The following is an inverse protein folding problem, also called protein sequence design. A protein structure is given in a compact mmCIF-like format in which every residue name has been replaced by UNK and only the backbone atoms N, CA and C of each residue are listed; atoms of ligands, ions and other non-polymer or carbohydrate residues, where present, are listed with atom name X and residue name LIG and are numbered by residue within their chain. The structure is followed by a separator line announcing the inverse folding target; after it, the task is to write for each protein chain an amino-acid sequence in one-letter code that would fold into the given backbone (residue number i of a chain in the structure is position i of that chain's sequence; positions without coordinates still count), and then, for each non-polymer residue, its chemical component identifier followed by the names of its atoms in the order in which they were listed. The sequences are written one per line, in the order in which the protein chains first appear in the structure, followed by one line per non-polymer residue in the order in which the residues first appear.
data_IF_954456215314
#
_entry.id   IF_954456215314
#
_cell.length_a   1.000
_cell.length_b   1.000
_cell.length_c   1.000
_cell.angle_alpha   90.00
_cell.angle_beta   90.00
_cell.angle_gamma   90.00
#
_symmetry.space_group_name_H-M   'P 1'
#
loop_
_entity.id
_entity.type
_entity.pdbx_description
1 polymer ?
#
# COMPACT_ATOMS: atom_id res chain seq x y z
N UNK A 1 -24.15 21.26 48.79
CA UNK A 1 -22.54 20.24 49.15
C UNK A 1 -22.81 19.45 47.86
N UNK A 2 -23.52 18.84 47.30
CA UNK A 2 -24.26 17.89 46.20
C UNK A 2 -23.48 18.09 44.62
N UNK A 3 -23.33 19.34 44.63
CA UNK A 3 -22.72 19.66 42.84
C UNK A 3 -21.22 19.49 42.95
N UNK A 4 -20.33 19.44 44.20
CA UNK A 4 -18.89 19.91 44.05
C UNK A 4 -18.60 17.81 44.02
N UNK A 5 -19.48 17.16 44.55
CA UNK A 5 -18.97 15.33 44.09
C UNK A 5 -19.27 15.11 43.03
N UNK A 6 -20.46 15.29 41.93
CA UNK A 6 -21.05 15.07 41.03
C UNK A 6 -19.90 15.46 40.09
N UNK A 7 -19.32 16.67 40.30
CA UNK A 7 -18.81 17.31 39.18
C UNK A 7 -17.00 16.83 39.18
N UNK A 8 -16.79 16.43 40.20
CA UNK A 8 -15.32 15.75 40.71
C UNK A 8 -15.68 14.35 40.33
N UNK A 9 -16.45 13.46 40.39
CA UNK A 9 -16.56 12.35 39.59
C UNK A 9 -16.49 11.99 38.37
N UNK A 10 -17.11 13.04 37.68
CA UNK A 10 -17.12 13.11 35.95
C UNK A 10 -15.75 13.25 35.81
N UNK A 11 -14.92 14.37 36.21
CA UNK A 11 -14.13 14.85 36.07
C UNK A 11 -12.99 13.62 36.02
N UNK A 12 -13.12 12.70 36.96
CA UNK A 12 -12.15 11.43 37.41
C UNK A 12 -12.68 10.58 36.27
N UNK A 13 -13.79 9.63 35.99
CA UNK A 13 -14.73 9.19 35.33
C UNK A 13 -13.96 9.63 33.52
N UNK A 14 -13.56 10.85 33.04
CA UNK A 14 -13.38 11.56 31.88
C UNK A 14 -11.52 11.39 31.76
N UNK A 15 -11.33 11.31 33.10
CA UNK A 15 -9.52 11.71 33.06
C UNK A 15 -9.17 9.83 33.22
N UNK A 16 -10.62 8.76 33.45
CA UNK A 16 -9.74 7.32 33.50
C UNK A 16 -10.17 7.31 32.07
N UNK A 17 -11.19 7.41 31.35
CA UNK A 17 -11.41 6.90 30.02
C UNK A 17 -10.38 7.27 28.92
N UNK A 18 -9.64 8.86 29.45
CA UNK A 18 -8.39 8.90 28.43
C UNK A 18 -7.29 8.69 28.89
N UNK A 19 -7.06 8.00 30.10
CA UNK A 19 -5.75 7.23 30.49
C UNK A 19 -6.05 6.27 29.61
N UNK A 20 -7.75 4.84 29.86
CA UNK A 20 -7.56 4.21 28.86
C UNK A 20 -7.67 3.82 27.52
N UNK A 21 -7.93 4.98 26.95
CA UNK A 21 -7.31 5.47 25.32
C UNK A 21 -6.12 5.47 25.56
N UNK A 22 -5.23 6.07 26.08
CA UNK A 22 -3.75 6.45 25.66
C UNK A 22 -2.74 4.88 25.83
N UNK A 23 -3.21 3.69 26.91
CA UNK A 23 -2.48 3.12 27.59
C UNK A 23 -2.52 1.51 26.26
N UNK A 24 -3.86 1.60 26.01
CA UNK A 24 -4.45 0.88 24.59
C UNK A 24 -3.48 0.99 22.96
N UNK A 25 -3.00 2.37 22.75
CA UNK A 25 -2.31 2.92 21.73
C UNK A 25 -0.80 2.96 22.17
N UNK A 26 -0.78 2.44 23.11
CA UNK A 26 1.23 2.21 23.32
C UNK A 26 1.77 0.80 23.61
N UNK A 27 0.18 -0.16 24.38
CA UNK A 27 0.64 -1.74 24.69
C UNK A 27 0.68 -2.39 23.46
N UNK A 28 0.16 -2.05 22.34
CA UNK A 28 0.40 -2.63 21.04
C UNK A 28 1.93 -1.76 20.46
N UNK A 29 2.64 -2.07 20.44
CA UNK A 29 4.09 -1.29 19.71
C UNK A 29 3.53 -1.88 18.38
N UNK A 30 2.83 -1.21 17.76
CA UNK A 30 2.87 -1.60 16.08
C UNK A 30 4.03 -0.88 15.37
N UNK A 31 5.10 -1.34 15.56
CA UNK A 31 5.64 -1.36 13.84
C UNK A 31 4.59 -1.09 13.05
N UNK A 32 4.38 0.06 12.22
CA UNK A 32 3.69 -0.02 11.52
C UNK A 32 4.48 -0.25 9.71
N UNK A 33 3.89 -1.40 9.20
CA UNK A 33 4.61 -1.46 7.93
C UNK A 33 3.48 -0.89 6.83
N UNK A 34 4.18 -0.84 5.47
CA UNK A 34 3.46 -0.35 4.38
C UNK A 34 3.59 -1.08 3.65
N UNK A 35 2.55 -1.68 2.84
CA UNK A 35 3.00 -2.49 0.83
C UNK A 35 2.32 -1.78 0.14
N UNK A 36 3.21 -1.95 -0.68
CA UNK A 36 2.77 -0.84 -1.97
C UNK A 36 2.43 -1.80 -3.32
N UNK A 37 1.42 -2.01 -3.34
CA UNK A 37 0.88 -2.61 -4.90
C UNK A 37 0.46 -2.10 -5.55
N UNK A 38 0.80 -2.10 -7.17
CA UNK A 38 0.25 -1.72 -8.41
C UNK A 38 -0.70 -2.30 -8.90
N UNK A 39 -1.69 -2.17 -9.08
CA UNK A 39 -3.42 -2.85 -9.79
C UNK A 39 -3.44 -2.27 -10.92
N UNK A 40 -4.37 -3.05 -11.63
CA UNK A 40 -5.25 -2.04 -12.92
C UNK A 40 -6.41 -2.53 -12.63
N UNK A 41 -7.90 -1.32 -12.85
CA UNK A 41 -8.94 -1.76 -12.79
C UNK A 41 -9.03 -1.78 -14.17
N UNK A 42 -8.65 -2.60 -15.22
CA UNK A 42 -8.87 -2.94 -16.71
C UNK A 42 -9.94 -3.44 -17.03
N UNK A 43 -11.30 -3.87 -17.71
CA UNK A 43 -12.70 -3.71 -17.85
C UNK A 43 -12.15 -5.39 -18.39
N UNK A 44 -12.58 -6.68 -17.87
CA UNK A 44 -12.45 -8.47 -18.33
C UNK A 44 -11.89 -8.04 -20.08
N UNK A 45 -12.65 -7.50 -20.78
CA UNK A 45 -12.49 -7.46 -22.52
C UNK A 45 -11.41 -6.57 -22.50
N UNK A 46 -10.54 -5.84 -22.09
CA UNK A 46 -9.27 -4.86 -21.80
C UNK A 46 -8.11 -5.52 -22.26
N UNK A 47 -7.74 -5.88 -23.74
CA UNK A 47 -6.06 -6.48 -23.91
C UNK A 47 -5.06 -5.33 -23.46
N UNK A 48 -5.55 -3.77 -22.83
CA UNK A 48 -4.61 -3.19 -22.60
C UNK A 48 -3.48 -4.10 -21.13
N UNK A 49 -2.10 -3.83 -21.04
CA UNK A 49 -1.38 -3.49 -19.80
C UNK A 49 -0.88 -2.17 -19.76
N UNK A 50 -0.98 -1.60 -18.13
CA UNK A 50 -0.23 -0.78 -17.48
C UNK A 50 1.41 -1.11 -17.44
N UNK A 51 1.72 -0.02 -18.11
CA UNK A 51 3.47 -0.55 -17.66
C UNK A 51 3.94 1.20 -16.91
N UNK A 52 5.24 0.71 -16.05
CA UNK A 52 5.59 1.73 -15.02
C UNK A 52 7.13 1.88 -15.88
N UNK A 53 7.90 2.92 -15.83
CA UNK A 53 9.17 3.41 -15.74
C UNK A 53 9.49 2.76 -14.17
N UNK A 54 10.76 2.22 -14.35
CA UNK A 54 10.84 1.59 -12.90
C UNK A 54 12.21 2.58 -12.37
N UNK A 55 12.00 3.43 -12.26
CA UNK A 55 12.91 4.51 -11.09
C UNK A 55 13.57 4.09 -10.55
N UNK A 56 15.11 4.56 -9.82
CA UNK A 56 15.59 3.86 -8.64
C UNK A 56 15.11 3.40 -7.31
N UNK A 57 13.96 4.87 -7.43
CA UNK A 57 12.88 4.43 -6.40
C UNK A 57 12.71 3.64 -6.06
N UNK A 58 11.73 3.17 -7.53
CA UNK A 58 10.69 1.87 -7.48
C UNK A 58 11.56 0.20 -7.43
N UNK A 59 13.06 0.16 -8.15
CA UNK A 59 13.40 -0.56 -8.37
C UNK A 59 13.68 -0.78 -6.63
N UNK A 60 13.89 0.12 -5.76
CA UNK A 60 14.19 -0.99 -4.14
C UNK A 60 13.11 -0.98 -3.96
N UNK A 61 11.72 -0.41 -4.10
CA UNK A 61 10.85 -0.77 -3.83
C UNK A 61 10.23 -2.49 -4.02
N UNK A 62 10.10 -2.55 -5.07
CA UNK A 62 9.57 -3.66 -5.64
C UNK A 62 10.63 -4.67 -5.96
N UNK A 63 12.28 -4.49 -5.65
CA UNK A 63 13.23 -5.62 -5.68
C UNK A 63 13.03 -6.17 -7.52
N UNK A 64 12.53 -5.00 -8.57
CA UNK A 64 12.48 -5.57 -10.09
C UNK A 64 14.13 -5.07 -10.75
N UNK A 65 14.99 -5.88 -11.28
CA UNK A 65 15.83 -5.51 -12.14
C UNK A 65 15.34 -5.26 -13.24
N UNK A 66 14.57 -4.31 -14.09
CA UNK A 66 13.87 -3.90 -14.81
C UNK A 66 13.83 -2.67 -15.21
N UNK A 67 13.65 -2.49 -16.54
CA UNK A 67 13.58 -1.18 -17.08
C UNK A 67 12.33 -0.40 -17.00
N UNK A 68 11.58 -1.30 -16.92
CA UNK A 68 9.88 -1.38 -17.05
C UNK A 68 9.53 -2.46 -16.16
N UNK A 69 8.55 -1.83 -15.43
CA UNK A 69 7.77 -3.18 -14.97
C UNK A 69 6.19 -2.77 -15.02
N UNK A 70 5.24 -4.24 -14.79
CA UNK A 70 4.24 -3.97 -14.93
C UNK A 70 2.92 -3.89 -13.90
N UNK A 71 1.60 -3.88 -13.67
CA UNK A 71 0.94 -3.74 -12.82
C UNK A 71 0.55 -5.55 -12.54
N UNK A 72 0.04 -5.64 -11.06
CA UNK A 72 0.13 -7.17 -10.60
C UNK A 72 1.18 -7.00 -9.68
N UNK A 73 2.17 -6.27 -9.92
CA UNK A 73 2.89 -6.52 -8.60
C UNK A 73 2.76 -6.11 -7.21
N UNK A 74 3.40 -6.18 -6.21
CA UNK A 74 3.07 -5.97 -4.95
C UNK A 74 5.23 -5.90 -4.25
N UNK A 75 4.81 -4.97 -3.46
CA UNK A 75 6.36 -5.14 -2.62
C UNK A 75 6.51 -5.93 -1.48
N UNK A 76 7.36 -5.70 -1.11
CA UNK A 76 7.35 -6.41 0.32
C UNK A 76 7.38 -5.32 1.20
N UNK A 77 7.51 -5.96 3.07
CA UNK A 77 7.02 -4.77 3.71
C UNK A 77 7.81 -3.12 3.79
N UNK A 78 7.92 -2.39 3.47
CA UNK A 78 8.68 -0.91 4.03
C UNK A 78 8.43 -0.76 5.45
N UNK A 79 9.35 -0.26 5.87
CA UNK A 79 9.33 0.48 6.87
C UNK A 79 9.00 1.70 6.82
N UNK A 80 8.13 2.40 8.03
CA UNK A 80 7.39 3.83 7.53
C UNK A 80 8.62 4.64 8.00
N UNK A 81 10.03 4.56 8.71
CA UNK A 81 10.86 5.52 8.27
C UNK A 81 11.57 5.70 7.21
N UNK A 82 11.40 4.33 6.40
CA UNK A 82 12.25 4.55 5.21
C UNK A 82 11.34 4.93 3.86
N UNK A 83 10.25 4.95 4.46
CA UNK A 83 9.16 5.62 3.35
C UNK A 83 9.75 7.07 2.50
N UNK A 84 9.49 6.84 0.92
CA UNK A 84 10.11 7.97 0.56
C UNK A 84 8.89 9.41 0.84
N UNK A 85 9.28 10.96 0.93
CA UNK A 85 8.78 11.94 0.90
C UNK A 85 7.68 11.70 0.01
N UNK A 86 7.83 11.61 -1.33
CA UNK A 86 6.66 11.76 -2.68
C UNK A 86 7.15 10.59 -3.74
N UNK A 87 6.83 10.27 -4.56
CA UNK A 87 6.91 9.17 -5.12
C UNK A 87 6.37 9.05 -7.10
N UNK A 88 7.15 9.66 -7.76
CA UNK A 88 6.61 10.07 -9.41
C UNK A 88 5.98 8.72 -10.23
N UNK A 89 5.36 8.12 -10.27
CA UNK A 89 4.51 7.15 -10.89
C UNK A 89 4.55 7.66 -12.17
N UNK A 90 5.66 7.15 -13.04
CA UNK A 90 5.66 7.42 -14.48
C UNK A 90 4.82 6.01 -15.58
N UNK A 91 3.76 6.09 -15.98
CA UNK A 91 3.01 4.81 -16.34
C UNK A 91 2.23 5.14 -17.69
N UNK A 92 1.81 4.11 -18.64
CA UNK A 92 1.51 4.53 -19.83
C UNK A 92 0.36 2.58 -19.89
N UNK A 93 -0.56 3.16 -20.53
CA UNK A 93 -1.27 1.84 -20.85
C UNK A 93 -0.94 1.94 -22.62
N UNK A 94 -0.80 -0.11 -22.63
CA UNK A 94 -0.13 -0.39 -23.71
C UNK A 94 -1.22 -1.52 -24.44
N UNK A 95 -1.52 -1.62 -25.40
CA UNK A 95 -2.20 -2.88 -26.04
C UNK A 95 -1.25 -4.00 -26.31
N UNK A 96 -1.36 -5.06 -25.28
CA UNK A 96 -0.60 -6.23 -25.31
C UNK A 96 -1.88 -7.20 -25.85
N UNK A 97 -1.43 -8.01 -26.52
CA UNK A 97 -2.38 -9.77 -26.61
C UNK A 97 -2.11 -10.25 -25.43
N UNK A 98 -3.16 -10.44 -24.39
CA UNK A 98 -2.33 -10.60 -22.95
C UNK A 98 -2.09 -12.10 -23.05
N UNK A 99 -2.81 -13.33 -24.27
CA UNK A 99 -2.48 -13.99 -24.44
C UNK A 99 -1.11 -14.53 -24.75
N UNK A 100 -0.44 -13.70 -25.66
CA UNK A 100 1.36 -14.02 -25.77
C UNK A 100 1.70 -13.33 -24.61
N UNK A 101 1.51 -11.99 -24.00
CA UNK A 101 2.40 -11.66 -22.81
C UNK A 101 2.22 -12.66 -21.97
N UNK A 102 0.98 -13.27 -21.32
CA UNK A 102 1.37 -14.23 -19.80
C UNK A 102 1.69 -15.77 -20.47
N UNK A 103 1.65 -16.29 -21.93
CA UNK A 103 1.84 -17.27 -22.21
C UNK A 103 3.43 -17.55 -21.94
N UNK A 104 3.98 -16.21 -22.65
CA UNK A 104 5.57 -16.32 -22.86
C UNK A 104 6.52 -16.90 -21.52
N UNK A 105 7.72 -16.79 -22.16
CA UNK A 105 8.47 -16.57 -20.78
C UNK A 105 8.87 -15.58 -20.05
N UNK A 106 9.46 -15.57 -18.96
CA UNK A 106 9.74 -13.97 -18.57
C UNK A 106 10.64 -13.27 -18.79
N UNK A 107 11.76 -14.12 -19.62
CA UNK A 107 12.73 -13.04 -20.09
C UNK A 107 12.27 -12.35 -22.04
N UNK A 108 11.17 -13.05 -22.24
CA UNK A 108 10.48 -12.82 -23.58
C UNK A 108 9.07 -11.89 -22.97
N UNK A 109 8.75 -11.85 -22.04
CA UNK A 109 7.66 -10.84 -21.33
C UNK A 109 8.66 -9.43 -21.20
N UNK A 110 9.52 -9.39 -20.53
CA UNK A 110 10.56 -8.12 -20.38
C UNK A 110 10.84 -7.83 -21.82
N UNK A 111 11.10 -8.64 -22.67
CA UNK A 111 11.90 -8.10 -24.05
C UNK A 111 10.73 -7.30 -24.33
N UNK A 112 9.33 -7.87 -24.44
CA UNK A 112 8.05 -7.38 -25.31
C UNK A 112 7.98 -5.98 -24.82
N UNK A 113 7.81 -6.02 -23.23
CA UNK A 113 7.21 -4.85 -22.30
C UNK A 113 8.74 -3.98 -22.70
N UNK A 114 9.86 -4.26 -22.96
CA UNK A 114 10.53 -2.83 -23.25
C UNK A 114 10.73 -2.20 -24.71
N UNK A 115 10.29 -3.48 -25.79
CA UNK A 115 10.17 -3.11 -26.81
C UNK A 115 8.92 -1.67 -26.82
N UNK A 116 7.74 -2.18 -26.70
CA UNK A 116 6.43 -1.91 -26.33
C UNK A 116 6.86 -0.12 -26.35
N UNK A 117 7.47 -0.33 -24.65
CA UNK A 117 7.74 0.98 -23.92
C UNK A 117 8.45 2.23 -24.49
N UNK A 118 9.76 1.40 -25.16
CA UNK A 118 10.21 2.58 -26.38
C UNK A 118 9.46 3.10 -27.36
N UNK A 119 8.44 2.49 -28.02
CA UNK A 119 8.25 2.64 -28.97
C UNK A 119 7.18 3.62 -28.63
N UNK A 120 6.66 3.74 -27.69
CA UNK A 120 5.58 4.83 -27.06
C UNK A 120 6.40 6.52 -27.40
N UNK A 121 5.09 7.03 -27.85
CA UNK A 121 5.37 8.65 -27.87
C UNK A 121 5.41 9.08 -26.79
N UNK A 122 6.28 10.29 -26.64
CA UNK A 122 6.13 10.79 -24.98
C UNK A 122 4.58 11.15 -24.74
N UNK A 123 3.84 11.85 -25.38
CA UNK A 123 2.50 11.96 -25.08
C UNK A 123 1.71 10.53 -24.49
N UNK A 124 2.01 9.15 -24.79
CA UNK A 124 1.32 8.51 -23.86
C UNK A 124 1.76 8.32 -22.98
N UNK A 125 3.15 8.93 -22.27
CA UNK A 125 3.15 8.54 -20.88
C UNK A 125 2.20 9.45 -19.83
N UNK A 126 2.11 9.01 -19.10
CA UNK A 126 1.41 10.09 -18.09
C UNK A 126 2.28 10.07 -16.19
N UNK A 127 2.29 10.99 -15.29
CA UNK A 127 2.51 10.88 -14.47
C UNK A 127 1.82 11.19 -13.49
N UNK A 128 1.91 10.33 -11.98
CA UNK A 128 0.65 10.60 -10.83
C UNK A 128 2.20 10.27 -10.31
N UNK A 129 2.15 11.66 -8.82
CA UNK A 129 2.49 11.67 -7.64
C UNK A 129 1.64 11.11 -6.73
N UNK A 130 2.21 10.02 -6.05
CA UNK A 130 2.07 9.71 -4.66
C UNK A 130 2.51 10.24 -3.60
N UNK A 131 2.07 10.33 -2.59
CA UNK A 131 2.14 10.62 -0.67
C UNK A 131 2.42 9.82 -0.44
N UNK A 132 3.77 9.01 0.00
CA UNK A 132 3.43 7.13 0.88
C UNK A 132 3.41 7.59 2.41
N UNK A 133 4.35 8.47 3.06
CA UNK A 133 3.67 8.93 4.32
C UNK A 133 2.45 9.20 4.71
N UNK A 134 1.37 9.89 3.55
CA UNK A 134 0.21 10.10 4.10
C UNK A 134 -0.59 9.18 3.43
N UNK A 135 -0.33 8.50 2.60
CA UNK A 135 -1.11 7.16 2.53
C UNK A 135 -1.00 6.31 3.55
N UNK A 136 0.22 6.10 4.22
CA UNK A 136 0.29 5.32 5.32
C UNK A 136 -0.69 5.64 6.77
N UNK A 137 -0.49 7.39 6.98
CA UNK A 137 -0.91 7.83 8.03
C UNK A 137 -2.88 7.76 7.91
N UNK A 138 -3.58 7.86 6.33
CA UNK A 138 -4.45 7.40 5.85
C UNK A 138 -4.66 6.02 6.31
N UNK A 139 -4.24 5.33 6.22
CA UNK A 139 -4.37 3.44 6.42
C UNK A 139 -4.39 3.55 8.12
N UNK A 140 -3.61 3.96 8.63
CA UNK A 140 -3.27 3.77 10.13
C UNK A 140 -4.39 4.39 10.74
N UNK A 141 -5.05 5.33 9.96
CA UNK A 141 -6.39 5.71 10.83
C UNK A 141 -8.01 5.10 10.36
N UNK A 142 -7.58 4.21 9.65
CA UNK A 142 -8.53 2.81 9.28
C UNK A 142 -9.28 2.01 10.38
N UNK A 143 -10.06 1.41 10.24
CA UNK A 143 -10.57 -0.12 10.97
C UNK A 143 -9.99 -0.80 10.10
N UNK A 144 -9.16 -1.90 11.37
CA UNK A 144 -8.85 -2.91 11.10
C UNK A 144 -9.33 -4.01 10.13
N UNK A 145 -9.46 -4.31 8.94
CA UNK A 145 -10.19 -5.04 7.90
C UNK A 145 -10.06 -6.64 8.54
N UNK A 146 -9.27 -7.24 8.82
CA UNK A 146 -9.41 -8.70 8.99
C UNK A 146 -9.14 -8.57 10.40
N UNK A 147 -10.27 -8.65 11.29
CA UNK A 147 -10.72 -8.79 12.46
C UNK A 147 -10.82 -10.35 12.93
N UNK A 148 -10.17 -11.12 12.55
CA UNK A 148 -9.58 -12.66 12.85
C UNK A 148 -8.91 -12.74 13.97
N UNK A 149 -8.90 -12.19 15.08
CA UNK A 149 -7.72 -11.73 15.97
C UNK A 149 -8.09 -12.48 17.52
N UNK A 150 -9.91 -12.94 16.96
CA UNK A 150 -10.16 -13.71 18.34
C UNK A 150 -9.58 -15.16 17.82
N UNK A 151 -7.83 -14.96 17.41
CA UNK A 151 -7.22 -16.48 17.85
C UNK A 151 -5.53 -15.31 18.05
N UNK A 152 -5.29 -14.37 18.09
CA UNK A 152 -3.91 -13.94 18.41
C UNK A 152 -3.88 -14.38 20.10
N UNK A 153 -3.05 -14.86 20.57
CA UNK A 153 -2.75 -15.17 21.75
C UNK A 153 -2.26 -14.07 22.21
N UNK A 154 -2.65 -13.64 23.30
CA UNK A 154 -2.38 -11.81 24.79
C UNK A 154 -0.77 -11.98 24.64
N UNK A 155 -0.15 -13.14 24.15
CA UNK A 155 1.59 -13.22 24.26
C UNK A 155 2.43 -13.13 22.66
N UNK A 156 1.42 -12.90 21.75
CA UNK A 156 2.09 -12.81 20.27
C UNK A 156 2.19 -11.06 19.86
N UNK A 157 3.02 -10.86 19.57
CA UNK A 157 3.52 -9.25 19.47
C UNK A 157 2.73 -8.97 18.23
N UNK A 158 1.97 -8.48 17.66
CA UNK A 158 0.82 -7.97 16.58
C UNK A 158 1.96 -6.56 15.94
N UNK A 159 1.56 -6.76 14.59
CA UNK A 159 2.24 -5.39 13.81
C UNK A 159 1.21 -4.93 12.82
N UNK A 160 0.91 -3.68 13.02
CA UNK A 160 -0.23 -2.86 11.93
C UNK A 160 0.37 -2.83 10.80
N UNK A 161 -0.19 -3.41 9.68
CA UNK A 161 0.57 -3.21 7.87
C UNK A 161 -0.84 -2.76 7.62
N UNK A 162 -0.27 -1.78 6.74
CA UNK A 162 -0.91 -0.47 5.51
C UNK A 162 -0.64 -1.22 4.40
N UNK A 163 -1.57 -1.71 3.29
CA UNK A 163 -1.63 -2.17 2.22
C UNK A 163 -2.22 -1.12 1.19
N UNK A 164 -1.44 -0.28 0.53
CA UNK A 164 -2.30 0.89 -0.36
C UNK A 164 -1.76 -0.02 -1.93
N UNK A 165 -3.33 -0.32 -2.40
CA UNK A 165 -3.08 -0.56 -4.04
C UNK A 165 -3.59 0.34 -4.48
N UNK A 166 -2.41 1.29 -5.71
CA UNK A 166 -2.78 1.94 -6.85
C UNK A 166 -3.36 1.15 -7.87
N UNK A 167 -4.30 1.72 -8.53
CA UNK A 167 -4.99 0.64 -9.86
C UNK A 167 -5.17 2.02 -10.75
N UNK A 168 -5.09 1.44 -12.18
CA UNK A 168 -5.14 2.16 -13.33
C UNK A 168 -6.04 1.98 -13.85
N UNK A 169 -6.97 2.84 -14.42
CA UNK A 169 -8.38 2.30 -15.50
C UNK A 169 -7.64 2.51 -16.98
N UNK A 170 -8.58 2.20 -17.72
CA UNK A 170 -8.16 2.30 -19.01
C UNK A 170 -7.98 3.68 -19.67
N UNK A 171 -8.59 4.29 -19.27
CA UNK A 171 -8.17 5.56 -19.42
C UNK A 171 -7.35 6.76 -18.64
N UNK A 172 -6.49 6.33 -17.78
CA UNK A 172 -5.19 6.51 -17.67
C UNK A 172 -5.72 7.17 -16.52
N UNK A 173 -6.82 6.89 -15.44
CA UNK A 173 -7.38 7.69 -14.34
C UNK A 173 -6.78 6.63 -12.92
N UNK A 174 -6.00 7.31 -12.51
CA UNK A 174 -5.78 6.43 -10.80
C UNK A 174 -6.67 6.23 -9.83
N UNK A 175 -7.27 5.35 -9.42
CA UNK A 175 -7.74 5.23 -7.75
C UNK A 175 -6.71 4.05 -6.96
N UNK A 176 -6.89 4.43 -5.40
CA UNK A 176 -6.47 3.80 -4.43
C UNK A 176 -7.34 2.80 -3.60
N UNK A 177 -6.91 1.37 -3.69
CA UNK A 177 -7.44 0.93 -1.98
C UNK A 177 -6.46 0.94 -1.50
N UNK A 178 -7.10 1.52 0.39
CA UNK A 178 -6.38 1.14 1.20
C UNK A 178 -6.73 0.21 2.22
N UNK A 179 -5.94 -0.61 2.91
CA UNK A 179 -6.37 -1.77 3.60
C UNK A 179 -5.21 -1.93 5.27
N UNK A 180 -6.25 -1.65 6.38
CA UNK A 180 -5.41 -2.06 7.46
C UNK A 180 -5.53 -3.21 8.07
N UNK A 181 -4.58 -4.44 7.62
CA UNK A 181 -4.40 -5.61 8.62
C UNK A 181 -3.71 -5.59 9.94
N UNK A 182 -4.05 -6.33 10.75
CA UNK A 182 -2.78 -6.80 12.08
C UNK A 182 -2.35 -7.88 11.48
N UNK A 183 -1.09 -8.38 11.84
CA UNK A 183 -0.01 -9.49 11.18
C UNK A 183 0.97 -9.40 12.34
N UNK A 184 0.71 -10.98 12.54
CA UNK A 184 2.02 -11.83 13.78
C UNK A 184 3.38 -11.26 13.12
N UNK A 185 4.28 -10.64 14.42
CA UNK A 185 5.42 -10.29 14.40
C UNK A 185 6.33 -11.66 14.41
N UNK A 186 6.68 -12.05 13.42
CA UNK A 186 7.46 -12.96 13.01
C UNK A 186 9.68 -13.06 14.01
N UNK A 187 8.75 -12.44 15.06
CA UNK A 187 10.41 -11.79 15.49
C UNK A 187 11.05 -11.94 17.10
N UNK A 188 11.45 -13.54 17.04
CA UNK A 188 12.14 -13.24 17.94
C UNK A 188 13.72 -12.49 17.46
N UNK A 189 14.48 -10.95 17.59
CA UNK A 189 15.54 -10.22 17.68
C UNK A 189 16.03 -10.19 18.36
#
# INVERSE_FOLDING_TARGET
MTYNLILKNLIALLASLSVCGCVIAEMVGTKTEMILGLGSNLPENYQGVVIFENTPELKRIFKQNTKYITWGIKSDSINANSLPKELNLKYATININPDIYYNSLIAEKDRLRNNYAQSLPPSAWRTHTIYPKQLLDKGTSMPIWDTRYDKVADDQKAKSRVTVTLYIDSNGKVSQNIERTLVLSDSVW
#
